data_IF_068746157610
#
_entry.id   IF_068746157610
#
_cell.length_a   1.000
_cell.length_b   1.000
_cell.length_c   1.000
_cell.angle_alpha   90.00
_cell.angle_beta   90.00
_cell.angle_gamma   90.00
#
_symmetry.space_group_name_H-M   'P 1'
#
loop_
_entity.id
_entity.type
_entity.pdbx_description
1 polymer ?
#
# COMPACT_ATOMS: atom_id res chain seq x y z
N UNK A 1 34.67 25.89 -21.53
CA UNK A 1 33.90 24.62 -21.39
C UNK A 1 33.01 24.06 -20.10
N UNK A 2 31.55 25.24 -19.65
CA UNK A 2 31.22 24.71 -18.77
C UNK A 2 30.68 22.55 -18.52
N UNK A 3 31.18 22.09 -17.82
CA UNK A 3 31.04 20.64 -17.48
C UNK A 3 29.74 20.66 -17.03
N UNK A 4 28.95 19.64 -18.20
CA UNK A 4 27.31 19.74 -17.68
C UNK A 4 27.10 19.12 -15.98
N UNK A 5 26.79 19.73 -15.41
CA UNK A 5 26.05 20.02 -13.92
C UNK A 5 25.12 18.65 -14.05
N UNK A 6 25.61 17.70 -12.99
CA UNK A 6 24.98 16.58 -12.98
C UNK A 6 24.20 17.07 -11.95
N UNK A 7 22.99 15.66 -11.26
CA UNK A 7 21.38 15.71 -10.89
C UNK A 7 22.41 15.61 -9.37
N UNK A 8 23.47 14.84 -9.11
CA UNK A 8 24.33 14.51 -7.94
C UNK A 8 24.97 16.11 -7.66
N UNK A 9 25.73 16.51 -8.19
CA UNK A 9 26.38 17.79 -7.90
C UNK A 9 25.25 18.56 -7.95
N UNK A 10 23.97 18.73 -8.37
CA UNK A 10 22.88 19.71 -7.84
C UNK A 10 22.31 19.63 -6.49
N UNK A 11 22.04 18.75 -6.24
CA UNK A 11 21.31 17.95 -5.15
C UNK A 11 21.89 19.11 -3.95
N UNK A 12 23.14 19.05 -3.50
CA UNK A 12 23.90 19.58 -2.28
C UNK A 12 23.34 21.26 -2.58
N UNK A 13 23.66 22.09 -3.16
CA UNK A 13 23.02 23.60 -3.44
C UNK A 13 21.79 23.47 -3.52
N UNK A 14 20.78 22.73 -3.69
CA UNK A 14 19.47 23.04 -3.50
C UNK A 14 18.58 22.46 -2.41
N UNK A 15 19.59 21.48 -1.76
CA UNK A 15 19.03 20.96 -0.24
C UNK A 15 19.47 21.67 0.77
N UNK A 16 20.84 22.53 0.52
CA UNK A 16 21.11 23.97 1.13
C UNK A 16 19.83 25.24 1.27
N UNK A 17 19.76 25.52 0.02
CA UNK A 17 18.59 26.98 -0.01
C UNK A 17 17.24 26.22 0.12
N UNK A 18 17.26 24.55 -0.31
CA UNK A 18 15.71 24.37 0.80
C UNK A 18 15.39 24.59 1.74
N UNK A 19 16.57 23.87 2.93
CA UNK A 19 16.45 24.29 3.78
C UNK A 19 16.02 23.39 5.07
N UNK A 20 15.41 23.43 5.65
CA UNK A 20 14.28 22.54 6.54
C UNK A 20 14.72 21.21 7.52
N UNK A 21 17.02 21.25 6.80
CA UNK A 21 17.12 19.74 7.38
C UNK A 21 17.13 18.90 6.34
N UNK A 22 16.45 19.05 4.95
CA UNK A 22 16.99 17.96 4.02
C UNK A 22 18.05 17.48 3.50
N UNK A 23 18.07 16.11 3.68
CA UNK A 23 19.90 15.57 3.50
C UNK A 23 19.92 14.96 1.88
N UNK A 24 20.47 15.54 1.84
CA UNK A 24 21.02 15.12 -0.38
C UNK A 24 22.01 13.90 0.12
N UNK A 25 21.29 12.67 -1.01
CA UNK A 25 21.99 11.46 -0.78
C UNK A 25 22.39 11.35 -2.55
N UNK A 26 23.41 10.78 -2.88
CA UNK A 26 23.26 10.17 -4.06
C UNK A 26 22.19 9.27 -4.34
N UNK A 27 21.40 8.83 -5.35
CA UNK A 27 21.14 7.77 -5.58
C UNK A 27 21.61 6.81 -5.78
N UNK A 28 21.73 5.39 -5.37
CA UNK A 28 22.32 3.96 -6.09
C UNK A 28 21.68 3.23 -6.65
N UNK A 29 22.06 2.40 -7.35
CA UNK A 29 21.81 0.96 -8.00
C UNK A 29 22.72 0.00 -7.76
N UNK A 30 22.35 -0.77 -6.61
CA UNK A 30 23.05 -1.69 -5.85
C UNK A 30 24.46 -1.19 -4.93
N UNK A 31 25.88 -1.24 -5.79
CA UNK A 31 27.05 -0.32 -5.14
C UNK A 31 27.42 1.27 -5.91
N UNK A 32 26.65 1.12 -7.34
CA UNK A 32 27.35 2.26 -7.97
C UNK A 32 26.46 3.30 -7.87
N UNK A 33 26.75 4.41 -7.44
CA UNK A 33 26.20 6.11 -7.28
C UNK A 33 25.90 6.45 -8.74
N UNK A 34 24.49 6.96 -9.01
CA UNK A 34 24.09 7.51 -10.39
C UNK A 34 23.90 9.17 -10.43
N UNK A 35 24.93 9.52 -11.18
CA UNK A 35 25.06 11.08 -11.18
C UNK A 35 23.64 11.31 -11.86
N UNK A 36 23.02 11.07 -12.57
CA UNK A 36 21.83 11.68 -12.93
C UNK A 36 20.29 11.33 -11.77
N UNK A 37 20.29 10.97 -10.22
CA UNK A 37 19.70 10.74 -9.83
C UNK A 37 20.40 10.82 -8.31
N UNK A 38 18.92 11.49 -7.22
CA UNK A 38 19.70 11.76 -6.07
C UNK A 38 18.26 11.80 -5.22
N UNK A 39 18.27 11.34 -3.48
CA UNK A 39 17.87 11.58 -2.83
C UNK A 39 17.28 12.86 -2.02
N UNK A 40 16.52 13.35 -1.76
CA UNK A 40 16.48 14.33 0.21
C UNK A 40 15.82 13.42 0.96
N UNK A 41 16.41 13.17 2.17
CA UNK A 41 15.55 12.66 3.18
C UNK A 41 15.65 13.68 4.16
N UNK A 42 14.36 13.30 4.47
CA UNK A 42 13.66 14.59 5.94
C UNK A 42 13.83 13.93 6.95
N UNK A 43 14.43 14.28 8.61
CA UNK A 43 14.16 13.32 9.20
C UNK A 43 13.43 13.06 10.10
N UNK A 44 11.89 13.25 9.66
CA UNK A 44 10.88 12.66 9.80
C UNK A 44 10.11 11.91 8.63
N UNK A 45 11.38 11.32 7.91
CA UNK A 45 11.03 10.11 7.32
C UNK A 45 10.58 10.32 5.57
N UNK A 46 10.37 11.77 5.37
CA UNK A 46 9.76 12.51 4.15
C UNK A 46 10.67 12.53 3.39
N UNK A 47 10.89 11.66 2.05
CA UNK A 47 11.89 12.01 0.68
C UNK A 47 11.38 12.44 -0.51
N UNK A 48 12.36 13.28 -1.15
CA UNK A 48 12.12 13.51 -2.52
C UNK A 48 13.07 12.77 -3.18
N UNK A 49 12.28 12.40 -4.53
CA UNK A 49 13.67 11.60 -5.44
C UNK A 49 13.77 12.99 -6.99
N UNK A 50 15.30 13.00 -6.93
CA UNK A 50 15.78 13.94 -7.96
C UNK A 50 15.87 13.23 -9.11
N UNK A 51 16.11 12.95 -10.24
CA UNK A 51 16.26 12.94 -11.16
C UNK A 51 16.30 13.63 -12.52
N UNK A 52 17.23 12.77 -13.70
CA UNK A 52 17.10 13.19 -14.77
C UNK A 52 16.73 12.60 -15.32
N UNK A 53 16.35 12.47 -16.63
CA UNK A 53 15.38 11.89 -17.31
C UNK A 53 15.81 11.51 -18.91
N UNK A 54 16.18 10.40 -19.20
CA UNK A 54 16.59 10.07 -20.77
C UNK A 54 16.06 10.58 -22.16
N UNK A 55 14.43 10.97 -21.42
CA UNK A 55 13.41 11.27 -23.12
C UNK A 55 13.69 12.88 -22.76
N UNK A 56 13.91 13.53 -21.31
CA UNK A 56 13.93 15.00 -21.26
C UNK A 56 15.15 15.82 -20.51
N UNK A 57 16.45 15.27 -21.54
CA UNK A 57 17.89 15.70 -20.77
C UNK A 57 18.33 17.17 -20.76
N UNK A 58 18.62 17.72 -19.72
CA UNK A 58 18.70 18.93 -18.83
C UNK A 58 17.28 19.11 -18.05
N UNK A 59 16.94 18.88 -17.99
CA UNK A 59 15.49 18.89 -16.71
C UNK A 59 15.60 17.92 -15.85
N UNK A 60 15.42 18.65 -14.63
CA UNK A 60 15.51 17.95 -13.31
C UNK A 60 13.77 17.65 -13.01
N UNK A 61 13.69 16.43 -12.73
CA UNK A 61 12.33 16.14 -12.23
C UNK A 61 12.02 15.47 -10.72
N UNK A 62 11.39 16.66 -10.15
CA UNK A 62 11.73 16.25 -8.83
C UNK A 62 10.19 15.71 -7.70
N UNK A 63 9.65 14.87 -7.17
CA UNK A 63 8.57 14.34 -6.79
C UNK A 63 8.79 13.82 -5.21
N UNK A 64 8.06 13.84 -4.71
CA UNK A 64 7.70 12.89 -3.38
C UNK A 64 7.67 11.69 -3.72
N UNK A 65 8.28 11.32 -2.50
CA UNK A 65 8.98 9.31 -2.30
C UNK A 65 7.71 8.83 -1.06
N UNK A 66 7.10 7.98 -1.54
CA UNK A 66 6.23 7.31 -0.13
C UNK A 66 6.55 5.72 0.13
N UNK A 67 6.43 5.60 1.10
CA UNK A 67 6.85 4.01 1.84
C UNK A 67 5.55 3.53 0.51
N UNK A 68 5.94 1.66 0.33
CA UNK A 68 5.59 0.73 -0.19
C UNK A 68 3.66 1.12 0.32
N UNK A 69 3.05 1.57 -0.32
CA UNK A 69 1.63 1.53 -0.05
C UNK A 69 0.52 1.43 -1.32
N UNK A 70 -0.45 0.53 -1.05
CA UNK A 70 -1.28 0.61 -2.08
C UNK A 70 -2.67 1.51 -1.80
N UNK A 71 -1.94 2.73 -1.17
CA UNK A 71 -3.13 3.90 -0.82
C UNK A 71 -3.52 4.44 -2.30
N UNK A 72 -4.74 4.96 -2.02
CA UNK A 72 -5.03 5.51 -3.87
C UNK A 72 -5.18 6.65 -3.95
N UNK A 73 -3.86 7.26 -5.05
CA UNK A 73 -3.38 8.44 -4.35
C UNK A 73 -4.03 9.20 -5.35
N UNK A 74 -4.99 10.48 -5.12
CA UNK A 74 -5.72 11.21 -6.22
C UNK A 74 -4.37 11.79 -6.90
N UNK A 75 -4.88 12.34 -7.74
CA UNK A 75 -4.60 13.49 -9.22
C UNK A 75 -4.12 14.93 -8.12
N UNK A 76 -2.94 15.12 -9.10
CA UNK A 76 -1.72 16.47 -7.54
C UNK A 76 -0.92 15.28 -6.76
N UNK A 77 -1.94 13.96 -5.91
CA UNK A 77 -0.54 14.11 -4.96
C UNK A 77 0.49 13.37 -5.32
N UNK A 78 0.83 12.52 -6.42
CA UNK A 78 2.11 12.68 -6.57
C UNK A 78 2.76 13.26 -8.23
N UNK A 79 2.55 14.44 -8.17
CA UNK A 79 2.78 15.67 -9.38
C UNK A 79 3.99 15.92 -8.94
N UNK A 80 4.97 15.96 -10.07
CA UNK A 80 6.41 16.00 -10.61
C UNK A 80 6.20 18.04 -10.33
N UNK A 81 7.75 17.99 -10.00
CA UNK A 81 8.15 19.32 -10.21
C UNK A 81 9.18 19.32 -11.65
N UNK A 82 8.67 19.90 -12.50
CA UNK A 82 9.97 19.98 -13.54
C UNK A 82 10.85 21.25 -13.62
N UNK A 83 11.64 21.39 -13.98
CA UNK A 83 12.94 22.74 -13.95
C UNK A 83 14.17 22.26 -14.86
N UNK A 84 14.67 23.38 -15.36
CA UNK A 84 15.49 23.14 -16.39
C UNK A 84 17.12 23.27 -15.11
N UNK A 85 17.70 22.31 -15.25
CA UNK A 85 19.14 21.83 -14.15
C UNK A 85 20.26 23.03 -14.31
N UNK A 86 20.09 24.38 -15.27
CA UNK A 86 20.69 25.15 -15.06
C UNK A 86 19.91 26.57 -14.86
N UNK A 87 18.85 26.26 -14.37
CA UNK A 87 18.26 27.01 -12.98
C UNK A 87 19.13 27.23 -11.51
N UNK A 88 18.83 28.59 -10.84
CA UNK A 88 19.43 28.89 -9.94
C UNK A 88 18.90 27.95 -8.83
N UNK A 89 20.11 27.21 -7.89
CA UNK A 89 19.52 26.50 -6.88
C UNK A 89 18.08 26.99 -6.01
N UNK A 90 18.46 28.08 -5.69
CA UNK A 90 17.46 28.74 -4.93
C UNK A 90 15.99 28.90 -5.12
N UNK A 91 15.96 29.11 -6.55
CA UNK A 91 14.82 29.20 -7.51
C UNK A 91 14.68 27.96 -7.46
N UNK A 92 14.92 26.91 -7.70
CA UNK A 92 14.49 25.36 -7.74
C UNK A 92 14.20 24.84 -6.17
N UNK A 93 14.59 25.00 -5.34
CA UNK A 93 14.56 25.42 -3.87
C UNK A 93 13.09 26.25 -3.54
N UNK A 94 12.58 27.26 -4.27
CA UNK A 94 11.74 27.75 -3.78
C UNK A 94 10.57 27.15 -4.66
N UNK A 95 10.28 26.86 -5.85
CA UNK A 95 9.61 25.95 -6.27
C UNK A 95 9.42 24.54 -5.91
N UNK A 96 10.08 23.70 -5.36
CA UNK A 96 9.82 22.55 -3.85
C UNK A 96 9.22 23.00 -2.97
N UNK A 97 9.94 24.49 -2.30
CA UNK A 97 8.70 24.47 -1.17
C UNK A 97 7.72 25.00 -1.32
N UNK A 98 7.12 25.51 -2.36
CA UNK A 98 5.75 26.11 -2.94
C UNK A 98 4.96 25.10 -3.04
N UNK A 99 5.38 24.08 -4.17
CA UNK A 99 4.74 23.63 -5.01
C UNK A 99 4.64 21.64 -5.15
N UNK A 100 5.37 21.63 -4.10
CA UNK A 100 5.66 20.27 -3.55
C UNK A 100 5.68 19.53 -2.17
N UNK A 101 6.81 20.58 -1.32
CA UNK A 101 6.51 20.11 0.25
C UNK A 101 5.35 20.04 0.62
N UNK A 102 4.18 21.22 0.60
CA UNK A 102 2.88 21.09 1.05
C UNK A 102 2.06 20.00 0.81
N UNK A 103 1.54 19.61 -0.38
CA UNK A 103 0.73 18.95 -0.67
C UNK A 103 1.89 17.30 -0.65
N UNK A 104 2.97 17.09 -0.90
CA UNK A 104 3.78 15.74 -0.32
C UNK A 104 3.83 15.43 1.25
N UNK A 105 3.77 16.77 2.16
CA UNK A 105 3.63 16.41 3.56
C UNK A 105 2.18 15.77 3.87
N UNK A 106 1.18 16.80 3.56
CA UNK A 106 -0.57 15.97 4.02
C UNK A 106 -0.73 14.78 3.69
N UNK A 107 0.06 14.46 2.24
CA UNK A 107 -0.07 12.80 1.67
C UNK A 107 0.43 11.97 2.09
N UNK A 108 1.91 12.46 2.60
CA UNK A 108 2.66 11.31 3.33
C UNK A 108 2.42 10.70 5.08
N UNK A 109 1.46 11.85 5.39
CA UNK A 109 1.27 11.44 7.06
C UNK A 109 -0.14 10.43 6.54
N UNK A 110 -1.50 10.77 5.40
CA UNK A 110 -2.17 9.59 4.85
C UNK A 110 -1.53 8.45 4.26
N UNK A 111 -0.77 8.26 3.83
CA UNK A 111 -0.50 7.09 3.23
C UNK A 111 0.40 6.40 4.84
N UNK A 112 0.93 7.12 5.70
CA UNK A 112 1.38 6.61 6.66
C UNK A 112 0.19 5.67 8.02
N UNK A 113 -0.63 6.85 7.83
CA UNK A 113 -1.93 6.37 8.55
C UNK A 113 -2.69 5.07 7.72
N UNK A 114 -2.76 5.58 6.51
CA UNK A 114 -3.33 4.10 5.91
C UNK A 114 -2.36 2.54 5.72
N UNK A 115 -1.04 3.10 5.49
CA UNK A 115 -0.38 1.82 5.89
C UNK A 115 -0.58 1.11 7.37
N UNK A 116 -0.85 2.40 8.22
CA UNK A 116 -0.96 1.74 10.01
C UNK A 116 -2.29 0.75 9.87
N UNK A 117 -2.99 1.14 9.51
CA UNK A 117 -4.85 0.90 9.49
C UNK A 117 -4.62 -0.69 8.55
N UNK A 118 -4.24 -1.02 7.63
CA UNK A 118 -3.72 -1.76 6.63
C UNK A 118 -3.31 -3.10 7.67
N UNK A 119 -1.64 -2.66 8.10
CA UNK A 119 -0.96 -3.31 8.92
C UNK A 119 -2.01 -3.89 10.29
N UNK A 120 -2.63 -3.05 10.99
CA UNK A 120 -3.59 -3.52 12.16
C UNK A 120 -4.32 -4.56 11.38
N UNK A 121 -5.54 -4.32 10.14
CA UNK A 121 -6.66 -4.96 9.74
C UNK A 121 -5.82 -6.76 9.13
N UNK A 122 -4.98 -6.83 8.83
CA UNK A 122 -4.39 -7.64 8.46
C UNK A 122 -4.19 -8.65 9.65
N UNK A 123 -3.55 -7.80 10.69
CA UNK A 123 -2.92 -8.83 11.95
C UNK A 123 -4.35 -9.54 12.71
N UNK A 124 -5.42 -8.58 12.36
CA UNK A 124 -6.67 -8.95 13.34
C UNK A 124 -7.54 -10.41 12.37
N UNK A 125 -7.34 -9.67 11.16
CA UNK A 125 -7.68 -10.90 9.86
C UNK A 125 -6.86 -12.27 10.25
N UNK A 126 -5.32 -12.10 10.25
CA UNK A 126 -4.62 -13.86 10.43
C UNK A 126 -5.06 -14.18 11.93
N UNK A 127 -5.49 -13.18 13.09
CA UNK A 127 -5.51 -13.76 14.46
C UNK A 127 -6.88 -14.47 14.03
N UNK A 128 -8.22 -13.84 13.60
CA UNK A 128 -9.46 -14.33 13.53
C UNK A 128 -9.85 -15.21 12.47
N UNK A 129 -8.90 -15.30 11.08
CA UNK A 129 -8.55 -16.75 10.71
C UNK A 129 -7.81 -17.96 11.22
N UNK A 130 -7.03 -17.65 12.21
CA UNK A 130 -6.34 -18.70 13.47
C UNK A 130 -7.16 -19.25 14.30
N UNK A 131 -8.18 -18.60 15.08
CA UNK A 131 -8.75 -18.35 16.04
C UNK A 131 -10.13 -19.69 15.14
N UNK A 132 -10.83 -18.99 14.24
CA UNK A 132 -11.47 -20.01 13.40
C UNK A 132 -10.96 -21.50 12.87
N UNK A 133 -9.96 -21.54 12.49
CA UNK A 133 -9.41 -23.24 12.00
C UNK A 133 -9.20 -23.90 13.44
N UNK A 134 -8.50 -22.49 14.74
CA UNK A 134 -8.30 -23.66 15.57
C UNK A 134 -9.41 -24.39 16.06
N UNK A 135 -10.68 -23.95 16.13
CA UNK A 135 -11.86 -24.57 16.31
C UNK A 135 -12.99 -25.65 15.36
N UNK A 136 -12.43 -25.27 14.12
CA UNK A 136 -13.05 -26.38 13.12
C UNK A 136 -11.88 -27.28 13.02
N UNK A 137 -12.51 -28.21 13.33
CA UNK A 137 -11.48 -29.47 12.76
C UNK A 137 -11.52 -29.85 11.48
N UNK A 138 -10.33 -29.90 10.71
CA UNK A 138 -10.42 -30.39 9.33
C UNK A 138 -9.64 -28.92 8.36
N UNK A 139 -10.65 -28.11 9.01
CA UNK A 139 -10.25 -26.32 8.31
C UNK A 139 -8.72 -26.16 7.88
N UNK A 140 -8.55 -25.69 6.84
CA UNK A 140 -7.34 -25.27 6.32
C UNK A 140 -7.48 -23.72 5.80
N UNK A 141 -6.76 -23.07 6.35
CA UNK A 141 -6.72 -21.46 6.35
C UNK A 141 -5.63 -21.54 5.21
N UNK A 142 -5.95 -20.21 4.33
CA UNK A 142 -4.37 -19.36 3.40
C UNK A 142 -5.65 -17.68 3.73
N UNK A 143 -4.31 -17.13 4.11
CA UNK A 143 -4.36 -15.40 4.23
C UNK A 143 -3.23 -14.99 3.14
N UNK A 144 -4.09 -13.60 2.82
CA UNK A 144 -3.61 -13.12 1.83
C UNK A 144 -3.89 -11.68 1.73
N UNK A 145 -2.72 -10.81 2.04
CA UNK A 145 -2.91 -9.71 2.44
C UNK A 145 -3.85 -9.25 3.98
N UNK A 146 -5.28 -8.40 3.89
CA UNK A 146 -6.22 -8.23 4.70
C UNK A 146 -7.07 -9.23 4.01
N UNK A 147 -7.24 -9.74 3.46
CA UNK A 147 -8.06 -11.21 3.12
C UNK A 147 -7.65 -12.36 3.96
N UNK A 148 -8.57 -13.89 4.21
CA UNK A 148 -8.16 -14.30 4.78
C UNK A 148 -9.77 -15.32 4.38
N UNK A 149 -9.17 -17.21 3.88
CA UNK A 149 -9.85 -18.00 3.44
C UNK A 149 -9.88 -19.31 4.40
N UNK A 150 -11.18 -19.72 5.50
CA UNK A 150 -10.96 -20.55 5.92
C UNK A 150 -12.16 -21.74 5.49
N UNK A 151 -11.26 -23.19 5.28
CA UNK A 151 -11.79 -24.06 4.10
C UNK A 151 -12.52 -25.09 4.93
N UNK A 152 -13.32 -26.05 4.52
CA UNK A 152 -13.36 -27.37 4.74
C UNK A 152 -13.98 -28.09 4.03
N UNK A 153 -13.15 -28.95 3.38
CA UNK A 153 -13.56 -30.10 2.65
C UNK A 153 -14.51 -30.86 3.20
N UNK A 154 -15.82 -31.33 3.09
CA UNK A 154 -16.76 -32.30 3.39
C UNK A 154 -17.19 -33.40 2.75
N UNK A 155 -17.38 -34.44 2.63
CA UNK A 155 -18.19 -35.48 2.24
C UNK A 155 -19.60 -35.68 2.84
N UNK A 156 -20.83 -36.17 1.82
CA UNK A 156 -20.36 -34.76 0.54
C UNK A 156 -19.85 -33.46 0.93
N UNK A 157 -19.59 -32.10 0.34
CA UNK A 157 -19.78 -30.72 0.15
C UNK A 157 -18.59 -29.90 0.54
N UNK A 158 -18.57 -28.77 0.61
CA UNK A 158 -17.43 -27.87 1.23
C UNK A 158 -18.05 -26.78 2.05
N UNK A 159 -17.39 -26.51 3.01
CA UNK A 159 -17.66 -24.97 3.33
C UNK A 159 -15.82 -23.92 3.61
N UNK A 160 -16.75 -22.88 2.75
CA UNK A 160 -15.78 -21.51 2.79
C UNK A 160 -16.09 -20.39 3.82
N UNK A 161 -15.44 -19.78 4.22
CA UNK A 161 -14.87 -18.43 4.90
C UNK A 161 -14.12 -17.98 4.79
N UNK A 162 -14.52 -16.84 3.81
CA UNK A 162 -14.08 -15.55 3.59
C UNK A 162 -14.18 -14.77 4.39
N UNK A 163 -12.81 -14.00 4.86
CA UNK A 163 -12.73 -12.49 5.70
C UNK A 163 -11.88 -12.03 4.97
N UNK A 164 -12.73 -10.39 5.12
CA UNK A 164 -12.03 -9.16 4.42
C UNK A 164 -12.02 -8.18 5.14
N UNK A 165 -11.24 -7.74 5.89
CA UNK A 165 -11.44 -6.60 6.66
C UNK A 165 -12.42 -7.30 7.80
N UNK A 166 -13.71 -6.14 8.18
CA UNK A 166 -14.68 -6.13 8.72
C UNK A 166 -15.83 -7.10 8.46
N UNK A 167 -15.19 -7.55 6.85
CA UNK A 167 -16.88 -8.18 6.05
C UNK A 167 -16.24 -9.85 6.39
N UNK A 168 -17.47 -11.01 6.40
CA UNK A 168 -17.36 -12.01 6.57
C UNK A 168 -18.36 -12.20 5.46
N UNK A 169 -17.86 -13.37 4.89
CA UNK A 169 -18.76 -14.43 3.57
C UNK A 169 -18.50 -15.82 3.88
N UNK A 170 -19.63 -16.32 3.52
CA UNK A 170 -20.01 -18.20 3.83
C UNK A 170 -20.27 -18.79 2.73
N UNK A 171 -19.48 -19.76 2.30
CA UNK A 171 -20.04 -20.43 1.06
C UNK A 171 -20.44 -21.77 1.69
N UNK A 172 -21.94 -22.35 1.51
CA UNK A 172 -21.99 -23.91 2.06
C UNK A 172 -22.27 -24.46 0.93
N UNK A 173 -21.79 -25.33 -0.12
CA UNK A 173 -21.95 -26.33 -1.20
C UNK A 173 -21.60 -27.34 -0.85
N UNK A 174 -23.49 -28.16 -0.60
CA UNK A 174 -23.65 -29.72 -0.08
C UNK A 174 -23.20 -29.87 0.55
N UNK A 175 -23.12 -29.10 1.80
CA UNK A 175 -22.58 -28.97 3.46
C UNK A 175 -23.96 -29.60 3.72
N UNK A 176 -23.47 -30.99 4.66
CA UNK A 176 -24.88 -31.33 5.55
C UNK A 176 -25.05 -30.35 6.51
N UNK A 177 -26.41 -30.05 6.93
CA UNK A 177 -27.16 -29.26 7.33
C UNK A 177 -26.66 -28.88 8.67
N UNK A 178 -26.81 -29.75 9.46
CA UNK A 178 -26.08 -30.17 10.77
C UNK A 178 -24.62 -29.16 10.68
N UNK A 179 -23.52 -29.26 9.74
CA UNK A 179 -22.77 -29.22 9.61
C UNK A 179 -22.71 -27.62 9.11
N UNK A 180 -23.46 -27.16 8.67
CA UNK A 180 -23.86 -25.49 7.88
C UNK A 180 -24.37 -25.20 9.38
N UNK A 181 -25.29 -25.37 9.92
CA UNK A 181 -25.58 -24.57 11.15
C UNK A 181 -24.72 -24.55 12.27
N UNK A 182 -24.11 -25.42 12.33
CA UNK A 182 -22.63 -25.15 13.00
C UNK A 182 -21.79 -24.36 13.10
N UNK A 183 -21.42 -24.40 12.00
CA UNK A 183 -20.63 -23.40 11.27
C UNK A 183 -20.92 -21.85 11.47
N UNK A 184 -22.53 -21.54 10.42
CA UNK A 184 -23.09 -20.32 10.75
C UNK A 184 -22.74 -19.96 12.62
N UNK A 185 -23.42 -21.06 13.26
CA UNK A 185 -23.18 -20.81 14.73
C UNK A 185 -22.12 -20.13 15.14
N UNK A 186 -20.77 -21.29 14.79
CA UNK A 186 -19.44 -20.37 15.20
C UNK A 186 -19.40 -19.59 15.10
N UNK A 187 -19.43 -18.80 13.57
CA UNK A 187 -19.02 -17.50 12.42
C UNK A 187 -20.05 -16.61 13.74
N UNK A 188 -20.85 -16.28 13.45
CA UNK A 188 -21.67 -15.59 14.61
C UNK A 188 -21.12 -15.34 15.96
N UNK A 189 -20.98 -16.25 16.59
CA UNK A 189 -20.67 -16.47 18.09
C UNK A 189 -19.11 -15.46 18.14
N UNK A 190 -18.45 -16.04 17.27
CA UNK A 190 -16.84 -15.84 17.35
C UNK A 190 -16.46 -14.56 16.45
N UNK A 191 -17.36 -13.98 15.51
CA UNK A 191 -17.09 -12.89 14.45
C UNK A 191 -18.24 -11.76 14.96
N UNK A 192 -18.88 -11.30 16.40
CA UNK A 192 -19.73 -10.81 16.71
C UNK A 192 -19.85 -9.33 15.84
N UNK A 193 -18.77 -8.95 15.39
CA UNK A 193 -18.68 -7.65 14.88
C UNK A 193 -19.20 -7.67 13.49
N UNK A 194 -19.16 -8.70 13.08
CA UNK A 194 -19.13 -8.52 11.70
C UNK A 194 -20.91 -8.96 11.34
N UNK A 195 -21.36 -8.04 10.34
CA UNK A 195 -22.58 -8.28 9.35
C UNK A 195 -22.57 -9.42 8.60
N UNK A 196 -23.69 -9.90 8.85
CA UNK A 196 -23.90 -10.91 7.60
C UNK A 196 -24.88 -10.13 6.59
N UNK A 197 -24.49 -9.61 5.41
CA UNK A 197 -25.25 -8.86 4.83
C UNK A 197 -26.57 -10.02 4.08
N UNK A 198 -27.93 -8.92 4.32
CA UNK A 198 -29.25 -9.46 4.60
C UNK A 198 -29.32 -10.05 3.36
N UNK A 199 -29.60 -11.37 2.45
CA UNK A 199 -29.48 -11.35 1.63
C UNK A 199 -28.48 -13.09 0.71
N UNK A 200 -27.61 -13.36 1.85
CA UNK A 200 -26.53 -14.48 0.83
C UNK A 200 -27.70 -15.67 2.02
N UNK A 201 -28.58 -15.79 1.91
CA UNK A 201 -28.64 -17.56 2.02
C UNK A 201 -28.29 -17.85 0.81
N UNK A 202 -27.40 -18.86 0.39
CA UNK A 202 -26.52 -19.90 0.19
C UNK A 202 -27.55 -20.02 -1.42
N UNK A 203 -27.48 -19.95 -2.52
CA UNK A 203 -28.20 -20.16 -3.87
C UNK A 203 -27.50 -21.62 -4.20
N UNK A 204 -28.37 -22.25 -4.03
CA UNK A 204 -28.36 -23.49 -4.41
C UNK A 204 -28.32 -23.96 -5.94
N UNK A 205 -27.37 -23.52 -6.30
CA UNK A 205 -27.04 -24.46 -7.46
C UNK A 205 -27.17 -25.37 -8.36
N UNK A 206 -28.57 -26.10 -8.30
CA UNK A 206 -28.66 -26.68 -8.98
C UNK A 206 -28.44 -27.29 -10.19
N UNK A 207 -27.50 -28.41 -10.33
CA UNK A 207 -26.50 -28.91 -11.53
C UNK A 207 -27.18 -28.67 -13.16
N UNK A 208 -26.66 -28.66 -13.78
CA UNK A 208 -26.31 -29.40 -15.37
C UNK A 208 -27.16 -28.26 -16.44
N UNK A 209 -26.44 -27.48 -17.06
CA UNK A 209 -25.73 -27.51 -18.54
C UNK A 209 -24.92 -26.36 -19.01
N UNK A 210 -24.05 -26.81 -19.34
CA UNK A 210 -23.63 -27.06 -20.66
C UNK A 210 -21.57 -27.79 -20.06
#
# INVERSE_FOLDING_TARGET
MNTPLTVAELAHPIALELGGNWRPQPARHGVQELDHAATFTHPDGRQLHLSERFDDPGHLHIRGAFPATDYPFRRGERDTVRVAMNEDPADIAARIAADLIPVHRDVHERVKEHNRAQAEMRRDVEEAARDLSARLPGARTRVDGTTAFVYMNLEPGEVRIGLDGDTVSLVLNDAPRIIADAVVFAVSRFLPHVQTPEGERGEYVDGHAL
#
